data_IF_116357807120
#
_entry.id   IF_116357807120
#
_cell.length_a   1.000
_cell.length_b   1.000
_cell.length_c   1.000
_cell.angle_alpha   90.00
_cell.angle_beta   90.00
_cell.angle_gamma   90.00
#
_symmetry.space_group_name_H-M   'P 1'
#
loop_
_entity.id
_entity.type
_entity.pdbx_description
1 polymer ?
#
# COMPACT_ATOMS: atom_id res chain seq x y z
N UNK A 1 11.92 -7.02 18.79
CA UNK A 1 10.91 -6.84 17.77
C UNK A 1 9.84 -7.14 19.29
N UNK A 2 8.66 -6.48 19.38
CA UNK A 2 7.75 -6.50 20.24
C UNK A 2 7.21 -7.48 19.17
N UNK A 3 5.12 -7.91 20.07
CA UNK A 3 4.75 -8.01 18.81
C UNK A 3 3.60 -6.87 18.52
N UNK A 4 3.38 -6.24 19.46
CA UNK A 4 2.73 -4.77 18.55
C UNK A 4 3.49 -4.06 17.54
N UNK A 5 5.04 -3.55 18.03
CA UNK A 5 5.54 -3.80 16.33
C UNK A 5 5.73 -4.45 15.62
N UNK A 6 5.65 -5.15 15.32
CA UNK A 6 5.45 -6.09 14.32
C UNK A 6 3.84 -6.32 13.62
N UNK A 7 3.14 -6.02 14.25
CA UNK A 7 1.73 -5.88 13.69
C UNK A 7 1.56 -4.40 13.50
N UNK A 8 2.22 -3.46 14.09
CA UNK A 8 2.38 -2.01 13.34
C UNK A 8 2.91 -2.32 11.61
N UNK A 9 3.79 -2.88 11.51
CA UNK A 9 5.25 -3.36 10.31
C UNK A 9 4.17 -3.72 9.63
N UNK A 10 2.95 -5.01 9.76
CA UNK A 10 2.38 -5.80 8.92
C UNK A 10 1.00 -4.96 8.62
N UNK A 11 0.46 -3.79 9.48
CA UNK A 11 -0.27 -3.13 8.64
C UNK A 11 0.53 -1.81 7.91
N UNK A 12 1.40 -1.45 8.28
CA UNK A 12 2.22 -0.38 6.94
C UNK A 12 2.15 -1.15 5.61
N UNK A 13 2.99 -2.22 5.76
CA UNK A 13 2.96 -3.37 4.80
C UNK A 13 1.62 -3.64 4.05
N UNK A 14 0.33 -3.61 4.43
CA UNK A 14 -0.95 -3.50 3.95
C UNK A 14 -1.40 -3.06 3.35
N UNK A 15 -1.09 -1.22 3.85
CA UNK A 15 -1.45 -0.60 4.20
C UNK A 15 -1.10 0.67 2.35
N UNK A 16 0.16 -0.34 2.74
CA UNK A 16 0.94 0.66 1.34
C UNK A 16 0.38 -0.16 -0.01
N UNK A 17 0.41 -1.39 0.44
CA UNK A 17 -0.07 -2.28 -0.81
C UNK A 17 -0.96 -1.72 -1.41
N UNK A 18 -2.28 -1.63 -0.76
CA UNK A 18 -3.38 -1.13 -0.80
C UNK A 18 -3.55 0.06 -1.64
N UNK A 19 -2.51 0.90 -1.29
CA UNK A 19 -2.12 2.47 -2.13
C UNK A 19 -2.10 2.40 -3.57
N UNK A 20 -0.86 1.68 -3.12
CA UNK A 20 0.40 1.27 -5.01
C UNK A 20 -1.14 0.61 -5.56
N UNK A 21 -1.88 -0.55 -5.16
CA UNK A 21 -2.59 -0.85 -6.49
C UNK A 21 -3.65 0.05 -6.87
N UNK A 22 -4.73 0.83 -5.58
CA UNK A 22 -5.07 2.19 -5.94
C UNK A 22 -4.67 2.91 -6.95
N UNK A 23 -3.20 3.44 -7.11
CA UNK A 23 -2.85 4.24 -7.50
C UNK A 23 -2.18 3.49 -9.51
N UNK A 24 -2.15 2.64 -9.36
CA UNK A 24 -1.69 1.64 -10.08
C UNK A 24 -3.31 1.31 -11.05
N UNK A 25 -4.58 1.10 -10.59
CA UNK A 25 -5.51 1.41 -11.14
C UNK A 25 -5.93 2.37 -11.86
N UNK A 26 -5.79 3.62 -11.05
CA UNK A 26 -6.14 4.98 -11.77
C UNK A 26 -5.35 5.21 -13.08
N UNK A 27 -3.93 4.85 -13.63
CA UNK A 27 -3.01 4.71 -14.18
C UNK A 27 -2.28 6.09 -13.91
N UNK A 28 -1.79 6.33 -12.71
CA UNK A 28 -1.18 7.31 -11.94
C UNK A 28 0.50 6.89 -11.63
N UNK A 29 0.80 5.83 -12.35
CA UNK A 29 2.20 5.03 -11.96
C UNK A 29 2.32 3.69 -12.81
N UNK A 30 3.03 3.76 -13.83
CA UNK A 30 3.34 2.59 -14.82
C UNK A 30 3.50 1.25 -14.41
N UNK A 31 2.78 0.12 -15.10
CA UNK A 31 3.01 -1.37 -14.55
C UNK A 31 4.61 -1.64 -13.98
N UNK A 32 5.68 -1.27 -14.68
CA UNK A 32 7.07 -1.30 -14.61
C UNK A 32 8.04 -1.63 -13.45
N UNK A 33 7.04 -0.41 -12.57
CA UNK A 33 7.82 -0.44 -11.29
C UNK A 33 8.15 -1.33 -10.33
N UNK A 34 8.98 -2.16 -10.66
CA UNK A 34 10.61 -3.30 -10.20
C UNK A 34 10.65 -3.02 -8.91
N UNK A 35 10.45 -1.77 -8.30
CA UNK A 35 11.03 -1.48 -6.74
C UNK A 35 10.08 -0.39 -6.29
N UNK A 36 9.70 -0.61 -4.83
CA UNK A 36 8.80 0.82 -3.90
C UNK A 36 9.52 2.19 -3.98
N UNK A 37 10.99 1.92 -4.03
CA UNK A 37 11.74 3.36 -4.27
C UNK A 37 11.53 4.09 -5.29
N UNK A 38 11.41 3.28 -6.44
CA UNK A 38 11.09 3.35 -7.75
C UNK A 38 9.53 4.10 -7.69
N UNK A 39 8.73 3.51 -7.14
CA UNK A 39 7.38 4.33 -7.05
C UNK A 39 7.29 5.32 -6.31
N UNK A 40 8.07 5.26 -5.22
CA UNK A 40 7.95 6.50 -4.19
C UNK A 40 8.13 7.47 -4.94
N UNK A 41 9.89 7.38 -6.13
CA UNK A 41 10.47 8.91 -6.64
C UNK A 41 9.52 9.18 -8.28
N UNK A 42 8.63 8.37 -8.56
CA UNK A 42 7.38 8.44 -9.63
C UNK A 42 6.21 9.43 -8.91
N UNK A 43 6.05 8.68 -7.86
CA UNK A 43 4.74 9.54 -7.46
C UNK A 43 5.06 10.78 -6.18
N UNK A 44 6.42 11.07 -6.56
CA UNK A 44 7.02 12.16 -5.53
C UNK A 44 6.76 12.01 -4.21
N UNK A 45 7.14 10.52 -3.62
CA UNK A 45 6.43 10.65 -2.05
C UNK A 45 7.47 11.29 -0.93
N UNK A 46 6.91 10.95 -0.01
CA UNK A 46 8.02 11.61 1.35
C UNK A 46 9.17 10.38 1.54
N UNK A 47 9.71 10.89 2.45
CA UNK A 47 10.55 9.32 3.27
C UNK A 47 9.84 8.41 3.43
N UNK A 48 8.47 8.56 4.11
CA UNK A 48 7.60 7.37 4.33
C UNK A 48 6.91 6.73 2.99
N UNK A 49 6.89 7.09 2.15
CA UNK A 49 6.01 7.11 1.38
C UNK A 49 4.69 7.11 1.56
N UNK A 50 3.81 6.05 1.30
CA UNK A 50 2.03 6.10 1.44
C UNK A 50 2.18 6.23 2.64
N UNK A 51 2.76 5.97 3.97
CA UNK A 51 2.11 6.72 5.23
C UNK A 51 1.51 7.88 5.53
N UNK A 52 0.52 7.98 6.34
CA UNK A 52 -0.40 9.45 6.22
C UNK A 52 0.67 9.96 7.41
N UNK A 53 0.46 11.17 7.96
CA UNK A 53 0.94 11.97 9.58
C UNK A 53 1.03 10.85 10.49
N UNK A 54 -0.06 10.42 10.46
CA UNK A 54 -1.09 9.38 11.95
C UNK A 54 -0.30 8.34 12.09
N UNK A 55 0.29 7.45 10.82
CA UNK A 55 0.91 6.31 11.05
C UNK A 55 2.20 6.42 11.49
N UNK A 56 3.20 7.79 10.83
CA UNK A 56 4.00 8.35 10.77
C UNK A 56 4.43 8.27 12.62
N UNK A 57 3.58 9.49 13.06
CA UNK A 57 3.66 9.52 14.02
C UNK A 57 3.57 8.35 15.63
N UNK A 58 2.43 7.24 14.96
CA UNK A 58 2.44 5.96 15.80
C UNK A 58 3.40 5.20 15.74
N UNK A 59 4.45 5.24 15.06
CA UNK A 59 5.60 4.90 14.14
C UNK A 59 6.60 5.28 15.04
N UNK A 60 6.77 6.47 14.88
CA UNK A 60 7.88 6.90 15.98
C UNK A 60 7.12 6.81 17.62
N UNK A 61 6.52 6.74 17.85
CA UNK A 61 5.59 6.23 19.21
C UNK A 61 6.33 5.00 19.92
N UNK A 62 6.05 3.67 18.56
CA UNK A 62 6.26 2.59 18.83
C UNK A 62 8.04 1.92 18.54
N UNK A 63 8.71 2.91 17.95
CA UNK A 63 9.89 2.65 17.85
C UNK A 63 10.72 3.98 18.64
N UNK A 64 10.98 4.13 19.59
CA UNK A 64 11.49 5.05 20.33
C UNK A 64 13.04 5.06 20.13
N UNK A 65 13.76 5.50 20.00
CA UNK A 65 15.39 5.58 19.71
C UNK A 65 16.13 5.48 21.01
N UNK A 66 17.10 4.47 21.15
CA UNK A 66 18.02 4.41 22.14
C UNK A 66 19.42 5.52 22.29
N UNK A 67 19.61 5.77 23.42
CA UNK A 67 20.00 7.03 23.95
C UNK A 67 21.35 7.38 23.12
N UNK A 68 21.58 8.42 22.46
CA UNK A 68 22.14 8.71 21.74
C UNK A 68 22.27 8.36 20.16
N UNK A 69 21.36 7.74 19.25
CA UNK A 69 20.66 7.73 18.37
C UNK A 69 19.78 9.14 18.37
N UNK A 70 20.35 9.22 16.73
CA UNK A 70 19.38 10.43 15.79
C UNK A 70 18.00 10.27 16.40
N UNK A 71 17.37 10.85 16.21
CA UNK A 71 15.74 11.25 15.91
C UNK A 71 15.02 10.37 15.12
N UNK A 72 14.34 9.59 15.25
CA UNK A 72 13.55 8.80 14.59
C UNK A 72 14.57 7.42 13.45
N UNK A 73 15.56 7.11 14.10
CA UNK A 73 16.57 6.56 13.78
C UNK A 73 15.82 5.23 14.12
N UNK A 74 15.12 4.76 15.08
CA UNK A 74 14.47 2.89 14.97
C UNK A 74 13.22 2.94 14.47
N UNK A 75 12.55 4.28 14.15
CA UNK A 75 11.22 3.85 13.25
C UNK A 75 12.08 4.12 11.81
N UNK A 76 13.21 4.37 11.24
CA UNK A 76 13.78 4.51 10.05
C UNK A 76 13.91 2.85 9.56
N UNK A 77 14.71 2.28 10.85
CA UNK A 77 15.11 0.76 10.75
C UNK A 77 14.14 -0.07 10.39
N UNK A 78 12.95 -0.03 11.24
CA UNK A 78 11.44 -0.35 11.31
C UNK A 78 10.50 -0.50 10.04
N UNK A 79 11.05 1.00 9.20
CA UNK A 79 10.50 1.74 7.74
C UNK A 79 11.38 0.49 6.83
N UNK A 80 12.80 0.42 6.80
CA UNK A 80 12.99 -0.70 6.18
C UNK A 80 12.66 -1.40 5.92
N UNK A 81 12.49 -2.70 6.98
CA UNK A 81 11.38 -3.73 6.41
C UNK A 81 10.42 -3.54 5.84
N UNK A 82 9.75 -2.46 6.18
CA UNK A 82 8.02 -2.23 5.45
C UNK A 82 9.05 -2.29 3.76
N UNK A 83 9.92 -1.15 3.32
CA UNK A 83 9.77 -1.31 2.27
C UNK A 83 10.49 -2.67 1.50
N UNK A 84 11.41 -3.46 2.38
CA UNK A 84 11.94 -4.42 1.75
C UNK A 84 10.91 -5.44 1.35
N UNK A 85 9.88 -5.35 2.38
CA UNK A 85 8.92 -6.37 1.70
C UNK A 85 7.73 -6.30 1.11
N UNK A 86 7.80 -4.31 0.09
CA UNK A 86 7.15 -4.31 -0.26
C UNK A 86 8.15 -4.56 -1.80
N UNK A 87 9.31 -4.57 -1.68
CA UNK A 87 10.19 -4.64 -2.98
C UNK A 87 10.02 -6.22 -3.17
N UNK A 88 10.06 -7.34 -2.13
CA UNK A 88 10.17 -8.66 -2.78
C UNK A 88 8.28 -8.85 -3.16
N UNK A 89 7.03 -8.25 -2.75
CA UNK A 89 6.06 -7.89 -2.73
C UNK A 89 5.83 -7.66 -4.55
N UNK A 90 6.71 -6.68 -5.17
CA UNK A 90 6.63 -5.86 -6.62
C UNK A 90 7.66 -6.67 -7.38
N UNK A 91 8.48 -7.35 -7.19
CA UNK A 91 9.29 -8.18 -8.02
C UNK A 91 8.99 -9.27 -7.68
N UNK A 92 8.23 -10.38 -7.33
CA UNK A 92 7.21 -11.29 -7.61
C UNK A 92 6.25 -11.55 -8.73
N UNK A 93 5.84 -12.54 -9.51
CA UNK A 93 4.48 -12.44 -10.45
C UNK A 93 3.95 -11.33 -10.09
N UNK A 94 3.61 -10.10 -10.63
CA UNK A 94 2.39 -9.11 -10.86
C UNK A 94 1.12 -9.94 -10.90
N UNK A 95 0.61 -10.37 -10.59
CA UNK A 95 -0.82 -11.22 -10.98
C UNK A 95 -1.25 -10.30 -12.23
N UNK A 96 -1.22 -9.92 -13.53
CA UNK A 96 -1.91 -9.21 -14.55
C UNK A 96 -3.17 -8.40 -14.16
N UNK A 97 -2.87 -7.74 -14.07
CA UNK A 97 -4.66 -6.53 -13.93
C UNK A 97 -5.76 -7.30 -14.43
N UNK A 98 -5.42 -7.98 -15.73
CA UNK A 98 -6.17 -8.69 -16.87
C UNK A 98 -6.83 -10.56 -15.98
N UNK A 99 -6.28 -10.98 -14.83
CA UNK A 99 -6.73 -12.18 -14.42
C UNK A 99 -7.50 -11.36 -12.73
N UNK A 100 -7.52 -10.34 -12.56
CA UNK A 100 -8.62 -9.73 -11.40
C UNK A 100 -10.17 -9.86 -12.65
N UNK A 101 -10.74 -11.03 -12.33
CA UNK A 101 -11.84 -11.62 -13.23
C UNK A 101 -12.94 -10.80 -11.87
N UNK A 102 -13.65 -9.80 -12.34
CA UNK A 102 -14.80 -9.77 -11.70
C UNK A 102 -15.46 -10.55 -11.72
N UNK A 103 -16.48 -10.70 -10.33
CA UNK A 103 -17.58 -12.10 -10.09
C UNK A 103 -18.30 -11.43 -11.53
N UNK A 104 -18.53 -12.53 -11.89
CA UNK A 104 -19.67 -12.55 -12.81
C UNK A 104 -20.56 -11.83 -12.74
N UNK A 105 -21.08 -10.70 -13.51
CA UNK A 105 -22.55 -9.84 -13.35
C UNK A 105 -23.33 -10.99 -12.79
N UNK A 106 -24.17 -10.47 -11.66
CA UNK A 106 -24.95 -11.78 -11.25
C UNK A 106 -26.28 -11.23 -12.17
N UNK A 107 -26.74 -12.56 -12.88
CA UNK A 107 -27.70 -12.18 -13.65
C UNK A 107 -29.21 -11.48 -12.72
N UNK A 108 -29.92 -10.65 -13.43
CA UNK A 108 -30.16 -9.68 -12.52
C UNK A 108 -31.66 -10.28 -12.05
N UNK A 109 -32.19 -10.62 -10.98
CA UNK A 109 -33.54 -11.21 -10.81
C UNK A 109 -34.57 -10.92 -11.74
N UNK A 110 -35.27 -12.21 -11.99
CA UNK A 110 -36.18 -11.87 -13.61
C UNK A 110 -37.42 -10.72 -13.11
N UNK A 111 -37.30 -10.10 -12.13
CA UNK A 111 -38.49 -9.26 -11.54
C UNK A 111 -37.20 -7.71 -12.19
N UNK A 112 -36.73 -7.96 -12.82
CA UNK A 112 -35.99 -6.27 -12.65
C UNK A 112 -36.55 -5.54 -14.25
N UNK A 113 -37.75 -5.01 -13.66
CA UNK A 113 -38.72 -4.13 -14.76
C UNK A 113 -38.00 -3.05 -15.20
N UNK A 114 -37.61 -2.19 -16.36
CA UNK A 114 -36.85 -1.90 -17.11
C UNK A 114 -37.46 -0.20 -16.63
N UNK A 115 -37.54 0.82 -15.98
CA UNK A 115 -37.99 1.97 -15.73
C UNK A 115 -38.58 2.70 -17.34
N UNK A 116 -39.22 3.14 -17.39
CA UNK A 116 -39.36 4.13 -18.73
C UNK A 116 -38.83 4.82 -18.97
N UNK A 117 -37.83 4.81 -20.34
CA UNK A 117 -37.45 6.07 -21.16
C UNK A 117 -38.09 6.93 -21.08
N UNK A 118 -38.12 8.11 -20.82
CA UNK A 118 -38.28 9.38 -20.94
C UNK A 118 -37.62 10.23 -21.93
N UNK A 119 -38.30 10.15 -23.05
CA UNK A 119 -38.14 11.42 -24.37
C UNK A 119 -37.57 12.03 -24.12
#
# INVERSE_FOLDING_TARGET
MTVVQRAFIDWCIAYCKFRIVDDMSIMLVDYDASSYDALCKDGRLGKYGYLDSGMVEIGRSRFPDAPGQPEGSAFDEAYDIVCTALDEWLSGPVMPIEQVSFPPEGEPPDDFDPLPSNQ
#
